data_IF_188420454210
#
_entry.id   IF_188420454210
#
_cell.length_a   1.000
_cell.length_b   1.000
_cell.length_c   1.000
_cell.angle_alpha   90.00
_cell.angle_beta   90.00
_cell.angle_gamma   90.00
#
_symmetry.space_group_name_H-M   'P 1'
#
loop_
_entity.id
_entity.type
_entity.pdbx_description
1 polymer ?
#
# COMPACT_ATOMS: atom_id res chain seq x y z
N UNK A 1 -19.33 11.53 -2.86
CA UNK A 1 -19.68 10.43 -3.83
C UNK A 1 -18.56 8.63 -3.07
N UNK A 2 -19.08 7.73 -2.73
CA UNK A 2 -17.93 6.91 -2.48
C UNK A 2 -17.70 5.74 -3.57
N UNK A 3 -16.50 6.38 -4.10
CA UNK A 3 -15.56 6.04 -5.54
C UNK A 3 -15.34 4.30 -4.87
N UNK A 4 -15.32 3.68 -4.08
CA UNK A 4 -15.23 2.14 -3.34
C UNK A 4 -16.09 1.64 -3.11
N UNK A 5 -17.07 0.65 -3.69
CA UNK A 5 -18.08 0.12 -3.28
C UNK A 5 -17.62 -1.63 -3.64
N UNK A 6 -18.03 -2.27 -2.64
CA UNK A 6 -17.60 -3.55 -1.88
C UNK A 6 -17.17 -4.45 -3.30
N UNK A 7 -18.40 -4.43 -4.02
CA UNK A 7 -18.68 -5.30 -5.07
C UNK A 7 -18.32 -4.78 -6.31
N UNK A 8 -17.41 -3.30 -6.58
CA UNK A 8 -15.82 -4.03 -7.93
C UNK A 8 -15.01 -3.99 -6.99
N UNK A 9 -14.68 -3.34 -5.52
CA UNK A 9 -13.46 -4.30 -4.88
C UNK A 9 -13.08 -5.73 -4.65
N UNK A 10 -14.48 -6.47 -5.00
CA UNK A 10 -14.59 -8.02 -5.28
C UNK A 10 -14.70 -8.22 -6.53
N UNK A 11 -14.37 -7.65 -7.03
CA UNK A 11 -14.59 -7.93 -8.58
C UNK A 11 -13.32 -7.86 -8.96
N UNK A 12 -12.30 -7.20 -8.74
CA UNK A 12 -10.72 -6.47 -8.95
C UNK A 12 -9.73 -7.66 -8.52
N UNK A 13 -10.67 -8.41 -7.21
CA UNK A 13 -9.43 -9.26 -6.20
C UNK A 13 -9.67 -10.56 -6.78
N UNK A 14 -11.09 -10.99 -7.48
CA UNK A 14 -11.22 -12.19 -8.40
C UNK A 14 -10.49 -12.11 -9.50
N UNK A 15 -11.15 -11.03 -10.31
CA UNK A 15 -9.96 -10.84 -11.96
C UNK A 15 -8.43 -11.20 -11.51
N UNK A 16 -7.59 -10.28 -10.38
CA UNK A 16 -6.52 -10.71 -10.25
C UNK A 16 -6.16 -11.60 -9.89
N UNK A 17 -6.53 -13.08 -9.26
CA UNK A 17 -6.35 -14.01 -9.28
C UNK A 17 -6.71 -14.75 -9.79
N UNK A 18 -7.42 -14.58 -10.66
CA UNK A 18 -7.72 -15.74 -11.95
C UNK A 18 -6.63 -15.06 -12.93
N UNK A 19 -5.95 -14.24 -13.32
CA UNK A 19 -5.12 -13.82 -14.31
C UNK A 19 -3.49 -14.63 -13.84
N UNK A 20 -3.72 -14.32 -12.36
CA UNK A 20 -2.54 -15.20 -11.52
C UNK A 20 -2.58 -16.56 -12.03
N UNK A 21 -3.29 -17.21 -11.99
CA UNK A 21 -3.80 -18.74 -12.02
C UNK A 21 -3.22 -19.11 -13.92
N UNK A 22 -4.15 -18.28 -14.60
CA UNK A 22 -3.99 -18.49 -15.65
C UNK A 22 -2.63 -18.20 -16.45
N UNK A 23 -1.96 -17.02 -15.73
CA UNK A 23 -0.37 -16.93 -16.10
C UNK A 23 0.43 -18.39 -15.29
N UNK A 24 0.31 -18.91 -14.60
CA UNK A 24 0.81 -19.99 -14.13
C UNK A 24 0.71 -21.49 -14.76
N UNK A 25 -0.75 -21.59 -15.45
CA UNK A 25 -0.91 -22.88 -16.11
C UNK A 25 -0.17 -23.02 -17.31
N UNK A 26 0.55 -22.48 -17.80
CA UNK A 26 1.85 -23.10 -18.74
C UNK A 26 2.74 -23.63 -18.02
N UNK A 27 3.10 -23.08 -17.15
CA UNK A 27 4.39 -23.52 -16.07
C UNK A 27 4.30 -25.02 -15.70
N UNK A 28 2.88 -24.81 -15.06
CA UNK A 28 2.43 -26.67 -14.22
C UNK A 28 2.17 -27.31 -15.22
N UNK A 29 1.52 -27.07 -16.64
CA UNK A 29 0.81 -28.10 -17.34
C UNK A 29 1.79 -28.70 -17.81
N UNK A 30 3.38 -28.54 -18.15
CA UNK A 30 4.29 -28.55 -18.93
C UNK A 30 5.71 -29.79 -17.93
N UNK A 31 5.41 -29.40 -16.68
CA UNK A 31 6.27 -29.91 -15.54
C UNK A 31 5.44 -31.57 -15.53
N UNK A 32 6.27 -32.53 -15.99
CA UNK A 32 6.76 -33.66 -15.69
C UNK A 32 7.38 -34.35 -14.81
N UNK A 33 6.45 -35.29 -13.43
CA UNK A 33 6.80 -35.91 -12.85
C UNK A 33 7.52 -36.77 -13.28
N UNK A 34 8.66 -37.39 -12.91
CA UNK A 34 9.40 -38.71 -13.51
C UNK A 34 9.95 -38.97 -12.18
N UNK A 35 9.89 -40.71 -11.90
CA UNK A 35 11.26 -41.01 -11.56
C UNK A 35 12.24 -41.22 -12.05
N UNK A 36 13.41 -40.53 -11.37
CA UNK A 36 15.05 -40.70 -11.89
C UNK A 36 16.05 -41.57 -10.85
N UNK A 37 16.41 -42.44 -11.27
CA UNK A 37 17.22 -43.18 -10.17
C UNK A 37 18.79 -42.37 -10.36
N UNK A 38 19.21 -42.17 -9.78
CA UNK A 38 20.83 -41.41 -9.44
C UNK A 38 21.69 -42.61 -9.69
N UNK A 39 22.49 -41.85 -10.98
CA UNK A 39 23.53 -42.60 -11.19
C UNK A 39 24.98 -42.79 -10.29
N UNK A 40 24.99 -42.06 -9.44
CA UNK A 40 26.08 -42.02 -8.06
C UNK A 40 25.12 -42.67 -6.43
N UNK A 41 24.42 -43.05 -6.68
CA UNK A 41 23.54 -43.67 -5.55
C UNK A 41 22.55 -44.50 -5.98
N UNK A 42 22.29 -45.35 -5.07
CA UNK A 42 20.86 -46.15 -5.43
C UNK A 42 19.43 -45.27 -4.80
N UNK A 43 19.63 -44.07 -4.97
CA UNK A 43 17.89 -43.41 -4.59
C UNK A 43 17.28 -43.06 -5.72
N UNK A 44 15.98 -43.44 -5.74
CA UNK A 44 15.16 -42.75 -6.78
C UNK A 44 14.39 -41.29 -6.16
N UNK A 45 14.56 -40.41 -7.23
CA UNK A 45 14.25 -38.95 -7.00
C UNK A 45 13.35 -38.44 -7.49
N UNK A 46 12.39 -37.72 -7.67
CA UNK A 46 10.92 -37.42 -8.04
C UNK A 46 12.06 -36.15 -8.88
N UNK A 47 11.98 -36.19 -10.04
CA UNK A 47 12.79 -34.81 -10.40
C UNK A 47 11.75 -34.26 -12.05
N UNK A 48 11.90 -33.22 -12.45
CA UNK A 48 10.84 -32.21 -13.16
C UNK A 48 11.65 -32.19 -14.35
N UNK A 49 11.32 -33.33 -15.32
CA UNK A 49 11.82 -33.47 -16.45
C UNK A 49 11.12 -32.49 -17.99
N UNK A 50 11.76 -31.73 -18.19
CA UNK A 50 11.41 -30.56 -18.86
C UNK A 50 11.18 -31.02 -20.56
N UNK A 51 10.04 -31.00 -21.46
CA UNK A 51 9.66 -31.59 -22.81
C UNK A 51 10.73 -30.85 -23.41
N UNK A 52 11.05 -30.90 -24.70
CA UNK A 52 11.68 -30.35 -25.64
C UNK A 52 10.72 -29.26 -26.36
N UNK A 53 9.10 -29.28 -26.37
CA UNK A 53 8.61 -28.09 -26.56
C UNK A 53 8.63 -27.18 -25.88
N UNK A 54 8.52 -27.35 -24.43
CA UNK A 54 8.77 -26.78 -22.96
C UNK A 54 10.35 -25.59 -23.44
N UNK A 55 10.83 -26.32 -23.61
CA UNK A 55 12.23 -25.54 -23.85
C UNK A 55 11.78 -23.99 -24.73
N UNK A 56 11.48 -23.84 -25.60
CA UNK A 56 10.75 -22.61 -26.75
C UNK A 56 9.89 -22.31 -26.16
N UNK A 57 9.06 -22.79 -25.54
CA UNK A 57 7.83 -22.14 -24.60
C UNK A 57 8.23 -21.67 -23.24
N UNK A 58 9.30 -21.99 -22.48
CA UNK A 58 9.60 -21.72 -21.24
C UNK A 58 10.94 -20.32 -21.84
N UNK A 59 11.42 -20.17 -22.51
CA UNK A 59 12.16 -18.89 -22.83
C UNK A 59 11.33 -17.77 -22.80
N UNK A 60 10.25 -17.96 -23.83
CA UNK A 60 10.01 -17.03 -24.40
C UNK A 60 8.70 -16.69 -22.95
N UNK A 61 8.29 -17.48 -21.92
CA UNK A 61 7.49 -17.24 -20.85
C UNK A 61 7.80 -16.90 -19.64
N UNK A 62 8.75 -17.35 -19.57
CA UNK A 62 9.97 -17.23 -18.16
C UNK A 62 10.65 -15.79 -18.12
N UNK A 63 11.23 -15.68 -19.74
CA UNK A 63 11.79 -14.44 -19.92
C UNK A 63 10.68 -12.82 -19.70
N UNK A 64 9.35 -13.10 -20.20
CA UNK A 64 8.31 -12.37 -20.33
C UNK A 64 7.06 -12.21 -18.56
N UNK A 65 7.12 -13.60 -18.26
CA UNK A 65 6.67 -13.53 -17.08
C UNK A 65 7.54 -13.22 -15.36
N UNK A 66 8.54 -13.52 -15.70
CA UNK A 66 9.54 -13.59 -14.54
C UNK A 66 10.50 -11.67 -14.53
N UNK A 67 10.18 -11.38 -15.65
CA UNK A 67 11.45 -10.00 -15.92
C UNK A 67 10.21 -9.56 -16.12
N UNK A 68 9.98 -9.10 -17.02
CA UNK A 68 9.41 -8.08 -18.31
C UNK A 68 7.98 -7.06 -17.39
N UNK A 69 7.43 -8.30 -16.81
CA UNK A 69 5.87 -8.40 -15.69
C UNK A 69 6.46 -7.56 -14.71
N UNK A 70 7.29 -8.24 -13.96
CA UNK A 70 7.58 -7.76 -12.33
C UNK A 70 8.23 -6.22 -12.76
N UNK A 71 9.13 -6.45 -13.68
CA UNK A 71 9.30 -4.67 -13.75
C UNK A 71 8.87 -3.49 -14.06
N UNK A 72 7.74 -4.11 -15.18
CA UNK A 72 6.90 -2.87 -15.09
C UNK A 72 5.49 -2.67 -14.11
N UNK A 73 5.53 -4.04 -13.34
CA UNK A 73 4.76 -3.65 -12.37
C UNK A 73 5.41 -3.04 -11.24
N UNK A 74 6.60 -3.11 -10.80
CA UNK A 74 7.16 -2.08 -9.87
C UNK A 74 7.00 -0.59 -9.87
N UNK A 75 7.54 -0.23 -11.46
CA UNK A 75 7.77 0.46 -11.64
C UNK A 75 6.30 1.56 -11.18
N UNK A 76 4.88 0.73 -11.99
CA UNK A 76 3.59 1.58 -11.57
C UNK A 76 3.69 1.85 -10.13
N UNK A 77 3.83 0.41 -9.54
CA UNK A 77 3.80 0.86 -7.93
C UNK A 77 4.71 2.14 -7.32
N UNK A 78 5.64 1.99 -7.64
CA UNK A 78 6.68 2.82 -7.08
C UNK A 78 6.19 4.68 -7.66
N UNK A 79 5.68 4.97 -9.04
CA UNK A 79 5.14 5.87 -9.34
C UNK A 79 3.47 6.20 -8.26
N UNK A 80 2.94 5.12 -8.16
CA UNK A 80 1.96 5.01 -7.67
C UNK A 80 1.88 5.89 -6.32
N UNK A 81 2.88 4.71 -5.58
CA UNK A 81 3.44 5.70 -4.27
C UNK A 81 4.40 6.70 -4.01
N UNK A 82 4.93 7.11 -5.02
CA UNK A 82 4.88 8.91 -5.09
C UNK A 82 4.05 9.68 -4.90
N UNK A 83 3.02 9.10 -6.09
CA UNK A 83 1.53 9.83 -6.13
C UNK A 83 1.17 10.21 -4.67
N UNK A 84 0.34 8.90 -4.03
CA UNK A 84 0.34 8.60 -2.64
C UNK A 84 0.76 9.15 -1.47
N UNK A 85 2.54 9.07 -1.30
CA UNK A 85 2.86 10.16 -0.77
C UNK A 85 2.63 11.69 -0.53
N UNK A 86 2.89 12.24 -1.95
CA UNK A 86 2.89 14.02 -1.81
C UNK A 86 1.30 14.25 -1.76
N UNK A 87 0.57 13.52 -1.91
CA UNK A 87 -1.22 13.75 -1.98
C UNK A 87 -1.38 13.75 -0.23
N UNK A 88 -0.61 12.58 0.36
CA UNK A 88 -0.68 12.18 1.83
C UNK A 88 -0.37 13.62 2.53
N UNK A 89 1.36 14.36 1.94
CA UNK A 89 1.97 15.16 2.71
C UNK A 89 1.27 16.57 2.08
N UNK A 90 0.91 16.59 1.26
CA UNK A 90 -0.06 18.24 0.83
C UNK A 90 -1.41 18.12 1.81
N UNK A 91 -2.01 17.01 2.08
CA UNK A 91 -2.94 16.56 2.94
C UNK A 91 -2.85 17.09 4.28
N UNK A 92 -1.34 16.88 5.09
CA UNK A 92 -0.91 17.33 6.31
C UNK A 92 -0.55 18.48 6.37
N UNK A 93 -0.04 19.08 5.52
CA UNK A 93 0.16 20.50 5.09
C UNK A 93 -1.27 21.44 5.22
N UNK A 94 -2.00 21.57 4.35
CA UNK A 94 -3.10 22.01 4.39
C UNK A 94 -3.49 22.14 5.65
N UNK A 95 -4.08 20.76 6.29
CA UNK A 95 -4.48 21.22 8.19
C UNK A 95 -3.64 21.61 9.03
N UNK A 96 -2.22 21.58 8.81
CA UNK A 96 -1.20 22.50 9.84
C UNK A 96 -1.66 23.76 9.58
N UNK A 97 -2.07 24.43 8.09
CA UNK A 97 -1.95 25.93 8.11
C UNK A 97 -3.47 25.72 8.69
N UNK A 98 -4.34 25.05 8.35
CA UNK A 98 -5.77 25.41 9.06
C UNK A 98 -5.73 25.40 10.43
N UNK A 99 -5.06 24.84 11.16
CA UNK A 99 -5.04 24.41 12.45
C UNK A 99 -4.21 25.96 13.23
N UNK A 100 -3.18 26.38 12.57
CA UNK A 100 -2.31 27.49 12.99
C UNK A 100 -3.28 28.72 12.69
N UNK A 101 -4.48 28.72 11.71
CA UNK A 101 -5.03 30.05 11.36
C UNK A 101 -6.25 30.15 13.01
N UNK A 102 -6.93 28.80 13.12
CA UNK A 102 -7.26 28.40 13.93
C UNK A 102 -7.27 29.35 15.40
N UNK A 103 -5.72 28.67 15.58
CA UNK A 103 -5.49 28.93 16.92
C UNK A 103 -4.78 30.29 17.01
N UNK A 104 -4.64 31.05 15.67
CA UNK A 104 -4.40 32.34 15.45
C UNK A 104 -5.08 33.43 15.85
N UNK A 105 -6.43 33.12 15.88
CA UNK A 105 -7.71 33.76 15.79
C UNK A 105 -7.93 33.74 17.17
N UNK A 106 -7.83 32.56 17.85
CA UNK A 106 -8.36 32.65 19.28
C UNK A 106 -7.63 33.78 20.20
N UNK A 107 -6.17 33.99 19.66
CA UNK A 107 -5.23 34.86 20.29
C UNK A 107 -5.51 36.44 20.31
N UNK A 108 -6.05 36.81 19.26
CA UNK A 108 -6.43 37.99 18.81
C UNK A 108 -8.00 38.54 19.97
N UNK A 109 -8.81 37.50 20.08
CA UNK A 109 -9.96 37.65 21.12
C UNK A 109 -10.21 37.57 22.44
N UNK A 110 -8.87 37.37 23.12
CA UNK A 110 -8.70 37.64 24.88
C UNK A 110 -7.58 38.22 25.25
N UNK A 111 -8.16 39.51 25.33
CA UNK A 111 -7.43 40.79 26.00
C UNK A 111 -8.46 40.93 26.90
N UNK A 112 -8.69 40.83 28.15
CA UNK A 112 -9.56 41.11 29.58
C UNK A 112 -9.50 42.69 29.60
N UNK A 113 -10.95 43.24 29.20
CA UNK A 113 -11.34 44.28 29.92
C UNK A 113 -10.85 45.92 30.09
N UNK A 114 -11.24 46.60 29.18
CA UNK A 114 -11.47 48.30 29.68
C UNK A 114 -13.30 47.97 29.23
N UNK A 115 -13.67 47.82 30.33
CA UNK A 115 -15.31 48.68 30.25
C UNK A 115 -15.43 50.21 30.51
N UNK A 116 -15.73 51.18 29.58
CA UNK A 116 -15.99 52.47 29.67
C UNK A 116 -17.21 52.83 28.72
N UNK A 117 -18.49 52.36 29.72
CA UNK A 117 -19.48 53.21 29.36
C UNK A 117 -19.69 54.29 29.15
N UNK A 118 -20.19 54.47 27.89
CA UNK A 118 -21.31 55.77 27.60
C UNK A 118 -22.24 55.61 26.39
N UNK A 119 -23.53 55.28 26.64
CA UNK A 119 -24.80 55.30 25.94
C UNK A 119 -24.50 57.12 25.93
N UNK A 120 -25.03 57.46 24.17
CA UNK A 120 -26.59 58.38 23.99
C UNK A 120 -27.28 57.84 22.82
N UNK A 121 -28.44 56.98 23.11
CA UNK A 121 -29.85 57.40 22.60
C UNK A 121 -29.83 58.34 21.24
N UNK A 122 -31.41 57.95 20.38
CA UNK A 122 -31.75 57.50 19.31
C UNK A 122 -32.42 58.11 18.09
N UNK A 123 -32.54 57.06 17.07
CA UNK A 123 -33.84 57.82 15.91
C UNK A 123 -33.18 57.22 14.95
N UNK A 124 -33.23 56.46 13.88
CA UNK A 124 -34.59 56.64 12.83
C UNK A 124 -35.61 54.98 12.63
N UNK A 125 -36.73 54.92 12.52
CA UNK A 125 -37.56 54.08 11.57
C UNK A 125 -37.37 53.61 10.67
N UNK A 126 -37.53 52.62 9.69
CA UNK A 126 -38.40 51.39 9.95
C UNK A 126 -37.66 49.56 9.04
N UNK A 127 -39.05 48.94 8.13
CA UNK A 127 -39.19 48.08 8.77
C UNK A 127 -38.84 46.66 7.68
N UNK A 128 -38.48 45.78 7.78
CA UNK A 128 -38.48 44.42 7.13
C UNK A 128 -38.35 44.06 5.95
N UNK A 129 -37.97 42.96 5.03
CA UNK A 129 -38.12 41.30 6.01
C UNK A 129 -37.08 40.20 4.78
N UNK A 130 -36.32 39.75 5.64
CA UNK A 130 -35.45 38.48 4.83
C UNK A 130 -34.92 37.85 6.08
N UNK A 131 -35.69 36.67 6.88
CA UNK A 131 -35.70 36.11 7.89
C UNK A 131 -34.74 34.53 7.22
N UNK A 132 -33.45 34.73 6.81
CA UNK A 132 -32.89 33.35 6.63
C UNK A 132 -33.36 32.64 7.87
N UNK A 133 -33.61 32.06 8.01
CA UNK A 133 -33.26 31.00 9.35
C UNK A 133 -31.58 30.88 10.06
N UNK A 134 -31.49 31.75 10.93
CA UNK A 134 -30.17 31.98 11.63
C UNK A 134 -29.80 30.58 11.79
N UNK A 135 -29.07 29.45 11.27
CA UNK A 135 -28.63 28.48 11.59
C UNK A 135 -27.93 28.47 12.67
N UNK A 136 -28.10 27.90 13.74
CA UNK A 136 -27.20 28.02 15.08
C UNK A 136 -26.10 28.14 14.79
N UNK A 137 -24.80 28.63 15.42
CA UNK A 137 -23.17 28.99 14.94
C UNK A 137 -22.47 27.52 15.72
N UNK A 138 -23.78 27.04 16.70
CA UNK A 138 -23.25 25.28 17.41
C UNK A 138 -23.29 24.33 16.20
N UNK A 139 -24.46 24.74 15.67
CA UNK A 139 -24.57 23.08 14.62
C UNK A 139 -23.56 23.09 13.71
N UNK A 140 -22.91 24.74 13.20
CA UNK A 140 -22.21 24.91 12.19
C UNK A 140 -20.29 24.30 12.49
N UNK A 141 -20.73 24.73 14.18
CA UNK A 141 -19.17 24.20 14.42
C UNK A 141 -19.01 22.52 14.98
N UNK A 142 -20.30 21.67 15.40
CA UNK A 142 -20.54 20.50 15.30
C UNK A 142 -20.36 19.84 14.50
N UNK A 143 -21.05 20.36 12.89
CA UNK A 143 -20.80 19.96 11.74
C UNK A 143 -19.16 19.70 10.90
N UNK A 144 -18.61 20.84 11.24
CA UNK A 144 -17.31 21.19 10.87
C UNK A 144 -15.97 20.41 12.06
N UNK A 145 -16.34 19.91 12.63
CA UNK A 145 -15.84 18.77 13.66
C UNK A 145 -15.99 17.75 13.28
N UNK A 146 -17.26 17.39 12.86
CA UNK A 146 -17.62 15.52 12.50
C UNK A 146 -16.38 15.90 11.52
N UNK A 147 -16.57 16.53 10.00
CA UNK A 147 -16.32 16.23 8.95
C UNK A 147 -14.42 16.57 9.06
N UNK A 148 -14.04 16.99 10.35
CA UNK A 148 -12.15 16.89 10.57
C UNK A 148 -12.20 15.84 11.19
N UNK A 149 -12.75 14.98 11.93
CA UNK A 149 -12.67 13.45 12.51
C UNK A 149 -12.86 13.05 11.31
N UNK A 150 -14.27 12.51 10.74
CA UNK A 150 -13.93 11.79 9.75
C UNK A 150 -12.97 11.53 9.01
N UNK A 151 -12.12 12.62 8.48
CA UNK A 151 -11.03 13.05 7.62
C UNK A 151 -9.73 12.44 7.84
N UNK A 152 -9.69 13.07 9.67
CA UNK A 152 -8.78 12.38 10.03
C UNK A 152 -8.29 10.55 10.51
N UNK A 153 -9.66 10.02 10.40
CA UNK A 153 -9.98 8.82 9.94
C UNK A 153 -9.49 7.98 8.51
N UNK A 154 -10.05 8.55 7.83
CA UNK A 154 -9.33 8.14 6.88
C UNK A 154 -7.62 8.46 6.02
N UNK A 155 -7.59 9.53 6.68
CA UNK A 155 -5.85 9.50 6.70
C UNK A 155 -5.16 8.87 7.67
N UNK A 156 -5.58 7.88 8.69
CA UNK A 156 -5.04 6.77 9.76
C UNK A 156 -4.66 5.87 8.56
N UNK A 157 -6.29 5.35 8.00
CA UNK A 157 -6.14 4.11 7.07
C UNK A 157 -5.42 4.84 5.86
N UNK A 158 -4.93 5.62 5.41
CA UNK A 158 -4.33 6.02 3.89
C UNK A 158 -3.00 6.04 4.55
N UNK A 159 -2.53 6.22 5.56
CA UNK A 159 -1.06 6.42 6.53
C UNK A 159 -0.31 4.99 6.51
N UNK A 160 -1.14 3.72 6.84
CA UNK A 160 -1.32 2.77 6.97
C UNK A 160 -0.90 1.97 5.75
N UNK A 161 -1.96 2.10 4.44
CA UNK A 161 -1.57 1.32 3.45
C UNK A 161 -0.20 2.30 2.73
N UNK A 162 -0.01 3.48 2.91
CA UNK A 162 1.20 4.01 2.14
C UNK A 162 2.41 3.30 2.84
N UNK A 163 2.49 2.74 4.13
CA UNK A 163 3.49 1.67 4.54
C UNK A 163 3.43 0.86 4.34
N UNK A 164 2.73 -0.09 4.57
CA UNK A 164 2.84 -1.66 3.76
C UNK A 164 3.34 -1.52 2.10
N UNK A 165 2.92 -0.12 1.28
CA UNK A 165 3.31 -0.29 -0.39
C UNK A 165 4.98 -0.04 0.04
N UNK A 166 5.24 0.96 1.14
CA UNK A 166 7.27 1.17 1.24
C UNK A 166 7.49 0.04 1.51
N UNK A 167 7.22 -1.22 2.70
CA UNK A 167 7.71 -2.20 3.23
C UNK A 167 8.07 -2.73 1.97
N UNK A 168 6.31 -3.43 0.87
CA UNK A 168 6.60 -4.03 -0.32
C UNK A 168 7.89 -3.67 -1.23
N UNK A 169 7.81 -2.46 -1.70
CA UNK A 169 9.20 -1.85 -1.96
C UNK A 169 10.36 -2.07 -1.36
N UNK A 170 10.68 -1.86 -0.79
CA UNK A 170 11.79 -2.31 0.38
C UNK A 170 12.70 -3.66 0.28
N UNK A 171 11.11 -4.70 0.26
CA UNK A 171 11.72 -6.12 -0.07
C UNK A 171 11.63 -6.64 -1.59
N UNK A 172 10.90 -6.07 -2.44
CA UNK A 172 11.01 -6.60 -3.89
C UNK A 172 12.16 -5.52 -4.21
N UNK A 173 12.88 -4.82 -3.97
CA UNK A 173 13.99 -4.24 -4.81
C UNK A 173 15.03 -5.40 -4.85
N UNK A 174 15.25 -6.09 -3.81
CA UNK A 174 16.46 -6.94 -4.21
C UNK A 174 16.10 -7.98 -5.68
N UNK A 175 15.10 -8.08 -5.42
CA UNK A 175 14.43 -8.80 -6.84
C UNK A 175 14.64 -8.13 -7.96
N UNK A 176 14.20 -6.66 -7.81
CA UNK A 176 14.32 -5.89 -9.13
C UNK A 176 16.02 -5.26 -9.72
N UNK A 177 16.78 -5.07 -8.61
CA UNK A 177 18.56 -5.12 -8.53
C UNK A 177 18.93 -6.23 -9.77
N UNK A 178 18.43 -7.60 -9.00
CA UNK A 178 18.42 -8.66 -9.79
C UNK A 178 18.56 -9.08 -11.02
N UNK A 179 17.53 -8.58 -11.33
CA UNK A 179 16.59 -8.47 -12.85
C UNK A 179 17.43 -7.74 -13.73
N UNK A 180 17.43 -6.46 -13.46
CA UNK A 180 18.25 -5.18 -13.94
C UNK A 180 20.24 -5.53 -14.01
N UNK A 181 20.79 -6.19 -13.21
CA UNK A 181 22.06 -6.81 -13.26
C UNK A 181 21.85 -8.41 -14.71
N UNK A 182 20.68 -8.84 -14.42
CA UNK A 182 20.67 -9.86 -15.34
C UNK A 182 20.35 -9.04 -17.09
N UNK A 183 19.61 -8.38 -16.89
CA UNK A 183 19.61 -7.55 -18.35
C UNK A 183 20.91 -6.82 -18.82
N UNK A 184 21.52 -6.34 -18.05
CA UNK A 184 22.74 -5.75 -18.21
C UNK A 184 23.84 -6.68 -18.64
N UNK A 185 24.07 -7.29 -18.17
CA UNK A 185 25.43 -8.30 -18.74
C UNK A 185 24.62 -9.81 -18.85
N UNK A 186 24.15 -9.88 -19.86
CA UNK A 186 23.80 -11.30 -20.08
C UNK A 186 24.82 -12.44 -20.23
N UNK A 187 25.74 -12.05 -19.89
CA UNK A 187 27.19 -13.03 -20.21
C UNK A 187 26.65 -14.15 -18.33
N UNK A 188 26.47 -13.32 -17.36
CA UNK A 188 26.15 -13.48 -16.17
C UNK A 188 24.99 -14.18 -15.93
N UNK A 189 25.09 -15.71 -16.32
CA UNK A 189 23.79 -16.44 -16.53
C UNK A 189 24.52 -17.43 -15.32
N UNK A 190 23.35 -18.35 -14.77
CA UNK A 190 23.42 -19.55 -14.35
C UNK A 190 24.32 -20.75 -14.65
N UNK A 191 24.34 -20.86 -15.87
CA UNK A 191 24.81 -21.87 -16.44
C UNK A 191 26.74 -21.69 -16.69
N UNK A 192 26.94 -20.52 -16.40
CA UNK A 192 28.46 -20.42 -16.51
C UNK A 192 29.07 -21.02 -15.13
N UNK A 193 29.62 -22.19 -15.32
CA UNK A 193 30.30 -23.01 -14.05
C UNK A 193 30.87 -22.35 -13.16
N UNK A 194 31.88 -21.13 -13.78
CA UNK A 194 32.89 -20.04 -12.82
C UNK A 194 31.92 -19.37 -11.74
N UNK A 195 30.91 -19.17 -12.18
CA UNK A 195 30.31 -18.17 -10.98
C UNK A 195 28.80 -19.18 -10.20
N UNK A 196 28.38 -20.43 -10.43
CA UNK A 196 27.43 -21.17 -9.80
C UNK A 196 27.12 -20.52 -8.78
N UNK A 197 28.08 -20.90 -7.49
CA UNK A 197 27.83 -20.57 -6.36
C UNK A 197 27.56 -19.40 -5.97
N UNK A 198 28.18 -18.41 -6.36
CA UNK A 198 27.88 -16.52 -6.75
C UNK A 198 26.42 -16.59 -7.29
N UNK A 199 26.22 -17.16 -8.26
CA UNK A 199 24.79 -17.14 -8.82
C UNK A 199 23.63 -18.03 -7.88
N UNK A 200 23.65 -18.93 -7.23
CA UNK A 200 22.67 -19.16 -6.10
C UNK A 200 22.59 -18.75 -5.01
N UNK A 201 23.78 -17.94 -4.35
CA UNK A 201 23.74 -17.03 -3.48
C UNK A 201 22.88 -15.88 -3.88
N UNK A 202 23.22 -15.31 -5.10
CA UNK A 202 22.49 -13.70 -5.18
C UNK A 202 20.86 -14.43 -5.91
N UNK A 203 20.60 -15.42 -6.43
CA UNK A 203 19.29 -16.06 -6.03
C UNK A 203 18.64 -16.42 -5.03
N UNK A 204 19.15 -16.63 -4.11
CA UNK A 204 18.60 -16.96 -2.93
C UNK A 204 18.36 -15.78 -2.24
N UNK A 205 18.60 -14.82 -2.60
CA UNK A 205 18.25 -13.28 -1.62
C UNK A 205 17.26 -12.50 -1.93
N UNK A 206 16.80 -12.75 -3.17
CA UNK A 206 15.62 -11.62 -3.20
C UNK A 206 14.45 -13.19 -2.81
N UNK A 207 14.56 -14.58 -2.88
CA UNK A 207 13.40 -15.42 -2.58
C UNK A 207 13.77 -15.20 -0.98
N UNK A 208 14.05 -14.54 -0.18
CA UNK A 208 14.13 -14.48 1.48
C UNK A 208 13.59 -13.49 1.41
N UNK A 209 14.26 -12.24 0.41
CA UNK A 209 13.05 -10.70 0.81
C UNK A 209 11.66 -11.11 0.09
N UNK A 210 11.06 -11.64 -0.62
CA UNK A 210 10.04 -12.04 -1.12
C UNK A 210 8.94 -12.50 0.24
N UNK A 211 9.80 -13.82 0.75
CA UNK A 211 9.38 -14.61 1.83
C UNK A 211 8.93 -13.60 3.20
N UNK A 212 10.04 -12.76 3.55
CA UNK A 212 9.78 -11.85 4.10
C UNK A 212 8.83 -10.64 4.19
N UNK A 213 8.57 -10.40 3.02
CA UNK A 213 7.09 -9.24 2.63
C UNK A 213 6.18 -9.62 3.14
N UNK A 214 6.31 -11.13 3.15
CA UNK A 214 5.06 -11.96 3.39
C UNK A 214 4.77 -11.61 4.84
N UNK A 215 5.22 -11.73 5.36
CA UNK A 215 5.45 -11.79 7.36
C UNK A 215 5.50 -10.79 8.10
N UNK A 216 6.10 -9.41 7.14
CA UNK A 216 6.35 -8.30 7.71
C UNK A 216 4.84 -7.47 7.62
N UNK A 217 4.27 -7.84 6.90
CA UNK A 217 2.72 -7.50 6.88
C UNK A 217 1.96 -7.14 7.85
N UNK A 218 1.92 -8.80 9.07
CA UNK A 218 1.06 -9.35 9.92
C UNK A 218 1.81 -7.86 11.30
N UNK A 219 2.61 -8.10 11.03
CA UNK A 219 3.85 -7.86 12.46
C UNK A 219 3.43 -5.81 12.23
N UNK A 220 3.30 -5.73 10.86
CA UNK A 220 3.06 -3.85 10.77
C UNK A 220 1.74 -3.73 11.17
N UNK A 221 1.01 -4.58 10.27
CA UNK A 221 -0.79 -4.41 11.00
C UNK A 221 -0.27 -4.39 12.65
N UNK A 222 0.25 -5.38 13.17
CA UNK A 222 0.50 -5.13 15.04
C UNK A 222 0.45 -4.03 15.74
N UNK A 223 1.77 -3.78 14.98
CA UNK A 223 2.43 -2.54 15.23
C UNK A 223 1.93 -0.95 14.99
N UNK A 224 1.50 -0.52 13.60
CA UNK A 224 0.84 0.57 13.53
C UNK A 224 -0.57 0.77 12.90
N UNK A 225 -1.36 -0.32 12.82
CA UNK A 225 -2.98 -0.27 12.52
C UNK A 225 -3.36 0.07 14.38
N UNK A 226 -3.94 1.05 14.61
CA UNK A 226 -4.81 1.44 15.95
C UNK A 226 -6.00 0.74 15.32
N UNK A 227 -6.20 0.82 14.43
CA UNK A 227 -7.81 -0.30 14.11
C UNK A 227 -7.69 -1.63 14.18
N UNK A 228 -6.49 -2.33 14.29
CA UNK A 228 -6.42 -3.47 14.31
C UNK A 228 -6.19 -4.37 15.85
N UNK A 229 -5.40 -3.09 16.60
CA UNK A 229 -5.00 -3.56 17.76
C UNK A 229 -5.65 -3.83 18.73
N UNK A 230 -6.86 -2.79 18.87
CA UNK A 230 -8.27 -3.09 19.81
C UNK A 230 -8.84 -4.55 19.51
N UNK A 231 -9.27 -4.65 18.37
CA UNK A 231 -9.76 -6.15 17.85
C UNK A 231 -8.73 -7.24 18.32
N UNK A 232 -7.56 -7.21 18.12
CA UNK A 232 -6.51 -7.98 18.75
C UNK A 232 -6.99 -8.65 19.78
N UNK A 233 -6.68 -7.24 20.62
CA UNK A 233 -6.53 -7.74 22.30
C UNK A 233 -7.55 -7.93 22.82
N UNK A 234 -9.27 -7.79 21.62
CA UNK A 234 -10.29 -8.32 22.50
C UNK A 234 -10.62 -9.87 22.09
N UNK A 235 -10.06 -10.29 21.45
CA UNK A 235 -9.98 -11.54 20.56
C UNK A 235 -9.23 -12.37 21.83
N UNK A 236 -8.36 -11.74 21.95
CA UNK A 236 -7.54 -12.68 23.37
C UNK A 236 -7.80 -12.22 25.27
N UNK A 237 -8.69 -10.98 24.98
CA UNK A 237 -9.30 -11.13 26.24
C UNK A 237 -10.00 -11.83 26.56
N UNK A 238 -10.87 -12.35 25.30
CA UNK A 238 -12.16 -12.99 25.73
C UNK A 238 -12.04 -14.57 25.73
N UNK A 239 -10.80 -15.28 26.11
CA UNK A 239 -10.17 -16.17 26.04
C UNK A 239 -9.25 -16.54 27.63
N UNK A 240 -9.63 -15.06 28.11
CA UNK A 240 -8.69 -15.28 29.54
C UNK A 240 -9.71 -14.96 30.56
#
# INVERSE_FOLDING_TARGET
>A
KRIFTVNRVRMIVVITWAITMLGAVPKYATTNLRWRAQPDGNVTMLVFEYTPLMRKVEELTIQIMNVLIPFLIYLVVVICTVILVVKLRQTQKWRQDQRKIMMGFDRSNTSPSDVDTKFPKPSDKTPTPGTQPAVPIADRKSKKAAHVQASIRELRVLKNVVSICIIFLTCTSPTVIMIAIYLIWPRFHVDTPEFKNLMHLLISFPFLTQALSSSVNIVFYMRMSSRFRPVFRALFKSCT
#
